data_IF_249123079857
#
_entry.id   IF_249123079857
#
_cell.length_a   1.000
_cell.length_b   1.000
_cell.length_c   1.000
_cell.angle_alpha   90.00
_cell.angle_beta   90.00
_cell.angle_gamma   90.00
#
_symmetry.space_group_name_H-M   'P 1'
#
loop_
_entity.id
_entity.type
_entity.pdbx_description
1 polymer ?
#
# COMPACT_ATOMS: atom_id res chain seq x y z
N UNK A 1 -57.88 28.65 11.15
CA UNK A 1 -56.44 29.23 11.22
C UNK A 1 -55.80 28.22 10.04
N UNK A 2 -55.30 28.90 8.90
CA UNK A 2 -54.72 28.16 7.96
C UNK A 2 -53.36 27.55 8.05
N UNK A 3 -52.95 26.44 7.88
CA UNK A 3 -51.42 26.41 8.39
C UNK A 3 -50.62 27.52 7.54
N UNK A 4 -50.87 27.82 6.25
CA UNK A 4 -50.31 29.02 5.49
C UNK A 4 -50.20 30.30 6.72
N UNK A 5 -51.13 30.86 7.56
CA UNK A 5 -50.78 31.72 7.84
C UNK A 5 -49.93 31.94 9.13
N UNK A 6 -50.28 30.43 9.86
CA UNK A 6 -49.17 30.04 10.71
C UNK A 6 -47.61 30.34 10.83
N UNK A 7 -47.45 29.63 9.64
CA UNK A 7 -45.92 29.88 8.95
C UNK A 7 -45.81 31.38 9.20
N UNK A 8 -46.31 32.14 8.46
CA UNK A 8 -46.08 33.24 7.45
C UNK A 8 -46.10 34.37 8.88
N UNK A 9 -46.97 33.99 9.97
CA UNK A 9 -46.93 35.36 11.35
C UNK A 9 -45.73 34.47 12.27
N UNK A 10 -45.22 33.43 11.92
CA UNK A 10 -44.21 32.94 12.83
C UNK A 10 -42.89 33.24 11.96
N UNK A 11 -42.58 33.35 10.76
CA UNK A 11 -41.50 34.45 10.03
C UNK A 11 -41.43 35.60 10.22
N UNK A 12 -42.42 36.11 10.19
CA UNK A 12 -42.72 37.60 10.62
C UNK A 12 -42.16 37.78 11.91
N UNK A 13 -42.26 37.19 13.22
CA UNK A 13 -41.77 37.13 14.07
C UNK A 13 -40.78 37.03 14.43
N UNK A 14 -39.91 36.09 13.88
CA UNK A 14 -38.17 35.84 13.40
C UNK A 14 -37.58 36.90 13.03
N UNK A 15 -38.29 37.76 12.29
CA UNK A 15 -37.64 38.67 11.74
C UNK A 15 -37.64 39.81 12.16
N UNK A 16 -38.48 40.07 12.92
CA UNK A 16 -38.73 41.38 14.17
C UNK A 16 -37.49 40.90 15.35
N UNK A 17 -37.03 39.96 15.23
CA UNK A 17 -35.70 39.71 16.51
C UNK A 17 -34.75 38.91 16.08
N UNK A 18 -34.49 39.12 15.03
CA UNK A 18 -33.20 39.14 13.72
C UNK A 18 -32.02 38.47 14.53
N UNK A 19 -31.35 39.49 15.56
CA UNK A 19 -30.16 39.13 15.86
C UNK A 19 -30.47 37.98 16.98
N UNK A 20 -31.16 37.97 17.85
CA UNK A 20 -31.55 36.47 18.78
C UNK A 20 -31.75 35.21 17.76
N UNK A 21 -32.33 35.49 16.61
CA UNK A 21 -32.65 33.86 16.02
C UNK A 21 -31.84 33.58 15.61
N UNK A 22 -30.92 34.95 14.61
CA UNK A 22 -29.63 34.78 14.13
C UNK A 22 -28.67 33.90 15.18
N UNK A 23 -28.38 34.01 15.99
CA UNK A 23 -27.50 33.70 16.81
C UNK A 23 -28.03 32.38 17.35
N UNK A 24 -29.17 31.67 17.55
CA UNK A 24 -29.71 30.75 18.09
C UNK A 24 -29.69 29.79 16.51
N UNK A 25 -29.83 30.28 15.76
CA UNK A 25 -29.87 29.21 14.24
C UNK A 25 -28.45 28.97 14.25
N UNK A 26 -27.25 29.81 14.16
CA UNK A 26 -25.58 29.69 14.06
C UNK A 26 -25.07 28.70 15.07
N UNK A 27 -25.31 28.97 16.64
CA UNK A 27 -25.48 28.10 17.08
C UNK A 27 -25.90 26.55 16.96
N UNK A 28 -27.04 26.64 16.49
CA UNK A 28 -27.25 25.33 16.14
C UNK A 28 -26.40 24.62 14.82
N UNK A 29 -26.15 25.64 14.05
CA UNK A 29 -25.54 25.12 12.72
C UNK A 29 -23.94 24.68 13.34
N UNK A 30 -23.54 25.57 14.15
CA UNK A 30 -22.32 24.92 14.05
C UNK A 30 -22.07 23.47 14.69
N UNK A 31 -22.75 23.45 15.99
CA UNK A 31 -22.99 22.66 17.05
C UNK A 31 -23.05 21.24 15.88
N UNK A 32 -24.19 21.27 15.31
CA UNK A 32 -24.43 20.44 14.66
C UNK A 32 -23.43 19.71 13.16
N UNK A 33 -22.18 20.59 12.39
CA UNK A 33 -21.66 21.02 11.60
C UNK A 33 -20.39 20.08 12.73
N UNK A 34 -20.19 20.75 13.83
CA UNK A 34 -19.13 20.41 14.65
C UNK A 34 -19.19 18.71 14.76
N UNK A 35 -20.18 18.00 14.92
CA UNK A 35 -20.12 16.63 15.47
C UNK A 35 -20.28 15.86 13.97
N UNK A 36 -21.07 16.47 12.60
CA UNK A 36 -21.05 15.44 11.58
C UNK A 36 -19.64 15.92 11.01
N UNK A 37 -18.58 16.94 11.28
CA UNK A 37 -17.37 17.02 11.28
C UNK A 37 -16.45 15.70 11.84
N UNK A 38 -16.37 15.82 12.98
CA UNK A 38 -15.83 14.77 13.73
C UNK A 38 -16.48 12.87 13.56
N UNK A 39 -17.68 13.27 13.63
CA UNK A 39 -17.92 11.40 12.50
C UNK A 39 -17.36 11.65 11.58
N UNK A 40 -17.07 12.21 10.68
CA UNK A 40 -17.20 12.35 8.97
C UNK A 40 -15.33 11.71 9.36
N UNK A 41 -14.47 12.72 10.22
CA UNK A 41 -13.52 12.09 9.81
C UNK A 41 -13.11 10.59 11.15
N UNK A 42 -13.77 10.74 12.20
CA UNK A 42 -13.36 9.24 13.02
C UNK A 42 -14.06 8.31 11.54
N UNK A 43 -14.91 8.03 11.23
CA UNK A 43 -14.71 7.09 9.83
C UNK A 43 -14.17 7.01 8.84
N UNK A 44 -13.84 8.00 8.70
CA UNK A 44 -12.64 7.96 7.46
C UNK A 44 -11.27 7.77 8.15
N UNK A 45 -10.74 7.84 9.39
CA UNK A 45 -9.83 7.40 9.62
C UNK A 45 -9.41 5.84 9.85
N UNK A 46 -10.86 5.31 10.55
CA UNK A 46 -10.92 3.83 10.99
C UNK A 46 -11.15 3.49 9.95
N UNK A 47 -11.71 3.64 8.51
CA UNK A 47 -11.83 3.03 7.02
C UNK A 47 -10.42 3.19 6.40
N UNK A 48 -9.60 4.23 6.61
CA UNK A 48 -7.49 3.87 6.51
C UNK A 48 -7.61 3.25 6.89
N UNK A 49 -7.25 3.36 7.91
CA UNK A 49 -6.35 2.45 8.93
C UNK A 49 -6.85 0.75 8.74
N UNK A 50 -8.16 0.60 8.79
CA UNK A 50 -8.44 -0.81 8.24
C UNK A 50 -7.99 -1.23 6.78
N UNK A 51 -8.31 -0.42 6.05
CA UNK A 51 -7.87 -0.40 4.47
C UNK A 51 -5.84 -0.89 4.78
N UNK A 52 -5.44 -0.40 5.68
CA UNK A 52 -3.64 -0.32 5.39
C UNK A 52 -3.44 -1.55 6.22
N UNK A 53 -4.47 -2.14 7.13
CA UNK A 53 -4.14 -3.23 8.22
C UNK A 53 -4.90 -4.35 7.07
N UNK A 54 -5.86 -3.92 6.11
CA UNK A 54 -6.55 -5.07 5.12
C UNK A 54 -5.17 -5.94 4.47
N UNK A 55 -4.20 -4.66 3.73
CA UNK A 55 -2.90 -5.35 2.98
C UNK A 55 -2.60 -6.31 3.57
N UNK A 56 -1.93 -6.32 4.42
CA UNK A 56 -0.78 -7.61 5.31
C UNK A 56 -1.88 -8.76 5.74
N UNK A 57 -3.08 -8.84 5.60
CA UNK A 57 -4.09 -9.85 6.24
C UNK A 57 -3.99 -10.15 7.57
N UNK A 58 -4.92 -10.51 7.80
CA UNK A 58 -5.70 -11.45 9.06
C UNK A 58 -4.10 -12.05 9.89
N UNK A 59 -3.72 -12.91 8.67
CA UNK A 59 -3.24 -14.05 9.10
C UNK A 59 -1.52 -14.26 8.28
N UNK A 60 -1.26 -13.29 8.45
CA UNK A 60 0.38 -12.84 7.40
C UNK A 60 1.36 -12.69 9.14
N UNK A 61 2.26 -13.62 9.11
CA UNK A 61 3.55 -13.47 10.13
C UNK A 61 4.79 -13.05 9.21
N UNK A 62 4.93 -12.09 8.82
CA UNK A 62 6.71 -11.74 8.35
C UNK A 62 7.51 -11.79 9.02
N UNK A 63 8.49 -13.10 9.19
CA UNK A 63 10.49 -13.04 9.71
C UNK A 63 11.19 -12.33 9.09
N UNK A 64 11.73 -11.53 10.23
CA UNK A 64 12.98 -11.15 9.41
C UNK A 64 14.04 -11.30 10.30
N UNK A 65 15.35 -11.59 9.57
CA UNK A 65 16.74 -11.62 10.44
C UNK A 65 17.35 -10.15 10.65
N UNK A 66 17.77 -10.20 11.77
CA UNK A 66 17.89 -8.85 12.55
C UNK A 66 17.96 -8.93 13.68
N UNK A 67 18.86 -7.85 14.10
CA UNK A 67 18.96 -7.70 15.47
C UNK A 67 18.34 -6.72 16.27
N UNK A 68 17.13 -6.72 17.42
CA UNK A 68 16.18 -6.08 18.19
C UNK A 68 16.35 -4.81 18.40
N UNK A 69 17.41 -4.14 17.32
CA UNK A 69 17.93 -2.76 17.75
C UNK A 69 16.43 -1.72 17.36
N UNK A 70 15.84 -2.06 16.66
CA UNK A 70 14.58 -1.30 16.28
C UNK A 70 13.64 -0.89 16.97
N UNK A 71 14.10 -0.35 18.09
CA UNK A 71 13.43 0.00 19.24
C UNK A 71 12.08 1.04 18.43
N UNK A 72 10.82 0.63 18.69
CA UNK A 72 9.84 1.06 18.58
C UNK A 72 9.24 0.51 17.37
N UNK A 73 8.13 -0.69 18.20
CA UNK A 73 6.89 -1.35 17.44
C UNK A 73 6.18 -0.13 16.31
N UNK A 74 6.79 0.53 15.90
CA UNK A 74 6.06 1.24 14.62
C UNK A 74 6.69 0.74 13.21
N UNK A 75 5.82 1.07 12.09
CA UNK A 75 6.14 0.83 10.73
C UNK A 75 7.49 1.13 10.05
N UNK A 76 8.20 2.27 10.92
CA UNK A 76 9.44 2.52 10.41
C UNK A 76 10.15 1.79 11.04
N UNK A 77 10.33 1.54 12.07
CA UNK A 77 11.07 0.20 12.76
C UNK A 77 11.33 -0.93 12.05
N UNK A 78 10.41 -1.20 11.28
CA UNK A 78 10.15 -2.48 10.71
C UNK A 78 10.81 -1.92 8.96
N UNK A 79 10.64 -1.25 8.52
CA UNK A 79 11.45 -0.58 7.18
C UNK A 79 13.11 -0.52 7.59
N UNK A 80 13.42 -0.26 8.71
CA UNK A 80 14.61 0.07 9.46
C UNK A 80 15.73 -1.13 9.64
N UNK A 81 14.73 -2.07 9.93
CA UNK A 81 15.11 -4.05 10.48
C UNK A 81 15.19 -4.42 9.07
N UNK A 82 14.27 -4.04 8.09
CA UNK A 82 14.75 -4.62 6.23
C UNK A 82 15.53 -3.85 5.71
N UNK A 83 16.06 -2.37 5.88
CA UNK A 83 16.86 -1.72 5.65
C UNK A 83 18.55 -2.07 6.31
N UNK A 84 18.51 -2.23 7.32
CA UNK A 84 19.83 -2.65 8.66
C UNK A 84 19.94 -4.15 8.25
N UNK A 85 19.71 -5.05 7.42
CA UNK A 85 19.57 -6.59 7.51
C UNK A 85 20.88 -6.72 6.35
N UNK A 86 21.31 -5.92 5.85
CA UNK A 86 23.01 -6.17 4.63
C UNK A 86 23.71 -7.08 5.76
N UNK A 87 23.62 -7.85 5.52
CA UNK A 87 25.04 -9.20 5.32
C UNK A 87 24.45 -10.37 6.78
N UNK A 88 23.04 -9.91 7.37
CA UNK A 88 22.63 -11.55 8.22
C UNK A 88 21.90 -12.36 7.39
N UNK A 89 22.47 -13.24 6.98
CA UNK A 89 21.75 -14.47 6.49
C UNK A 89 21.32 -15.59 7.64
N UNK A 90 20.67 -15.20 8.71
CA UNK A 90 20.47 -16.09 9.51
C UNK A 90 18.75 -17.25 9.20
N UNK A 91 18.39 -16.88 8.22
CA UNK A 91 17.33 -17.47 7.64
C UNK A 91 17.45 -18.03 6.65
N UNK A 92 17.28 -19.69 6.06
CA UNK A 92 17.58 -20.22 4.94
C UNK A 92 16.26 -21.31 4.71
N UNK A 93 16.24 -21.92 3.82
CA UNK A 93 15.25 -22.64 3.31
C UNK A 93 14.80 -23.61 4.12
N UNK A 94 15.84 -24.35 4.94
CA UNK A 94 15.17 -25.15 6.03
C UNK A 94 14.20 -24.60 6.91
N UNK A 95 14.63 -23.27 7.40
CA UNK A 95 13.62 -22.77 8.41
C UNK A 95 12.26 -22.43 7.49
N UNK A 96 12.06 -22.31 6.31
CA UNK A 96 10.76 -22.69 5.80
C UNK A 96 9.82 -24.35 5.62
N UNK A 97 11.30 -25.18 5.87
CA UNK A 97 10.47 -26.59 6.00
C UNK A 97 10.28 -27.17 7.05
N UNK A 98 11.04 -26.15 7.88
CA UNK A 98 10.46 -26.37 9.31
C UNK A 98 9.17 -25.84 9.77
N UNK A 99 9.04 -24.71 9.65
CA UNK A 99 8.31 -23.78 9.78
C UNK A 99 6.74 -24.20 9.05
N UNK A 100 6.83 -24.56 7.52
CA UNK A 100 5.57 -25.47 6.89
C UNK A 100 4.89 -26.86 7.63
N UNK A 101 5.90 -27.13 8.71
CA UNK A 101 5.29 -28.11 9.38
C UNK A 101 4.69 -28.26 10.92
N UNK A 102 4.32 -26.94 11.25
CA UNK A 102 4.02 -25.98 12.34
C UNK A 102 2.08 -26.51 11.99
N UNK A 103 1.30 -26.67 12.96
CA UNK A 103 0.14 -27.36 12.65
C UNK A 103 -0.53 -25.61 13.01
N UNK A 104 -0.89 -24.77 12.02
CA UNK A 104 -2.22 -23.80 12.20
C UNK A 104 -1.57 -22.92 10.92
N UNK A 105 -0.06 -23.36 10.12
CA UNK A 105 0.06 -22.48 9.25
C UNK A 105 -0.09 -23.12 7.94
N UNK A 106 -1.08 -22.28 6.83
CA UNK A 106 -1.13 -22.88 5.72
C UNK A 106 -0.43 -22.88 4.68
N UNK A 107 0.93 -21.62 4.85
CA UNK A 107 1.81 -20.99 4.11
C UNK A 107 3.13 -21.00 4.30
N UNK A 108 4.38 -21.04 3.96
CA UNK A 108 5.38 -20.38 4.17
C UNK A 108 6.45 -20.46 2.82
N UNK A 109 6.66 -18.78 2.44
CA UNK A 109 7.43 -18.57 1.28
C UNK A 109 8.56 -17.88 1.92
N UNK A 110 9.90 -18.02 1.23
CA UNK A 110 10.91 -17.28 1.43
C UNK A 110 11.05 -15.99 0.56
N UNK A 111 11.44 -14.74 0.97
CA UNK A 111 11.37 -13.22 0.16
C UNK A 111 12.77 -12.83 0.44
N UNK A 112 13.23 -12.92 -0.61
CA UNK A 112 14.82 -11.92 -0.53
C UNK A 112 14.36 -10.49 -1.04
N UNK A 113 14.46 -9.30 -0.23
CA UNK A 113 14.10 -7.74 -0.44
C UNK A 113 15.48 -7.19 -0.61
N UNK A 114 15.97 -6.43 -1.92
CA UNK A 114 17.30 -5.42 -1.62
C UNK A 114 16.94 -4.65 -2.66
N UNK A 115 17.64 -3.51 -2.97
CA UNK A 115 17.94 -2.24 -3.41
C UNK A 115 18.90 -2.62 -4.23
N UNK A 116 18.51 -2.14 -5.29
CA UNK A 116 19.74 -2.21 -6.90
C UNK A 116 19.65 -1.02 -7.49
N UNK A 117 20.77 -0.71 -8.45
CA UNK A 117 20.73 -0.19 -9.58
C UNK A 117 20.30 -0.51 -10.43
N UNK A 118 18.79 -0.09 -11.38
CA UNK A 118 18.16 -0.54 -12.54
C UNK A 118 18.78 0.59 -13.74
N UNK A 119 19.05 -0.19 -15.01
CA UNK A 119 19.86 0.60 -15.87
C UNK A 119 18.92 0.30 -17.02
N UNK A 120 18.43 1.56 -18.17
CA UNK A 120 17.38 1.67 -18.91
C UNK A 120 18.19 2.22 -19.77
N UNK A 121 18.46 1.97 -21.24
CA UNK A 121 18.75 3.31 -21.86
C UNK A 121 20.04 4.09 -21.19
N UNK A 122 19.91 5.17 -21.06
CA UNK A 122 21.17 5.83 -20.21
C UNK A 122 20.91 6.05 -18.97
N UNK A 123 19.71 5.69 -18.50
CA UNK A 123 19.13 6.31 -17.08
C UNK A 123 19.89 4.98 -16.17
N UNK A 124 19.73 5.76 -14.59
CA UNK A 124 20.28 4.93 -14.02
C UNK A 124 19.84 5.35 -12.89
N UNK A 125 18.69 4.30 -11.67
CA UNK A 125 17.57 4.59 -11.21
C UNK A 125 17.57 3.91 -10.01
N UNK A 126 17.30 3.90 -8.64
CA UNK A 126 17.57 2.92 -7.74
C UNK A 126 16.11 2.41 -7.20
N UNK A 127 15.69 1.24 -7.60
CA UNK A 127 14.76 0.37 -7.48
C UNK A 127 14.95 -0.67 -6.46
N UNK A 128 13.76 -0.99 -5.64
CA UNK A 128 13.39 -2.17 -4.73
C UNK A 128 13.39 -3.57 -5.89
N UNK A 129 13.83 -4.46 -5.39
CA UNK A 129 14.09 -5.92 -5.75
C UNK A 129 13.45 -6.82 -4.60
N UNK A 130 12.24 -7.63 -5.19
CA UNK A 130 11.79 -8.94 -4.44
C UNK A 130 12.03 -10.18 -5.37
N UNK A 131 12.52 -10.79 -4.29
CA UNK A 131 12.65 -12.21 -5.26
C UNK A 131 11.40 -13.19 -4.26
N UNK A 132 11.08 -13.58 -5.07
CA UNK A 132 10.00 -14.41 -4.68
C UNK A 132 9.54 -15.63 -5.46
N UNK A 133 8.90 -16.55 -4.52
CA UNK A 133 8.78 -17.87 -5.46
C UNK A 133 7.50 -17.15 -6.69
N UNK A 134 8.00 -18.41 -7.78
CA UNK A 134 6.88 -18.17 -9.13
C UNK A 134 5.56 -18.69 -8.65
N UNK A 135 5.20 -19.49 -8.39
CA UNK A 135 3.73 -20.58 -8.21
C UNK A 135 3.38 -19.85 -7.25
N UNK A 136 3.36 -18.77 -5.88
CA UNK A 136 2.73 -18.51 -5.18
C UNK A 136 2.44 -16.22 -4.80
N UNK A 137 3.83 -16.56 -5.39
CA UNK A 137 3.88 -14.62 -4.94
C UNK A 137 2.84 -13.77 -5.42
N UNK A 138 1.80 -14.33 -6.25
CA UNK A 138 0.54 -13.11 -6.77
C UNK A 138 -0.66 -13.06 -5.38
N UNK A 139 -0.79 -14.52 -5.05
CA UNK A 139 -1.61 -14.82 -3.82
C UNK A 139 -1.38 -13.97 -2.63
N UNK A 140 0.10 -14.07 -2.46
CA UNK A 140 0.47 -13.47 -0.81
C UNK A 140 0.21 -12.09 -1.15
N UNK A 141 0.85 -11.40 -2.07
CA UNK A 141 0.92 -10.13 -2.69
C UNK A 141 -0.01 -9.21 -2.90
N UNK A 142 -0.90 -9.99 -3.02
CA UNK A 142 -2.76 -9.41 -3.78
C UNK A 142 -2.47 -8.73 -5.20
N UNK A 143 -1.44 -9.13 -6.22
CA UNK A 143 -1.10 -8.27 -7.27
C UNK A 143 -1.89 -8.53 -8.36
N UNK A 144 -2.63 -8.17 -9.51
CA UNK A 144 -2.72 -8.14 -10.64
C UNK A 144 -1.88 -7.18 -11.83
N UNK A 145 -1.41 -8.16 -12.89
CA UNK A 145 -0.44 -8.40 -14.18
C UNK A 145 -1.55 -7.55 -14.78
N UNK A 146 -1.57 -6.24 -15.38
CA UNK A 146 -1.83 -5.46 -15.98
C UNK A 146 -1.34 -5.99 -17.59
N UNK A 147 -0.37 -6.07 -17.68
CA UNK A 147 0.16 -6.28 -19.21
C UNK A 147 1.20 -7.39 -19.28
N UNK A 148 1.56 -8.35 -20.42
CA UNK A 148 2.11 -9.37 -20.35
C UNK A 148 2.06 -10.64 -19.97
N UNK A 149 2.83 -11.53 -18.88
CA UNK A 149 2.60 -12.51 -18.19
C UNK A 149 2.80 -13.05 -17.22
N UNK A 150 2.64 -13.96 -16.19
CA UNK A 150 2.85 -14.29 -14.82
C UNK A 150 4.50 -15.29 -15.17
N UNK A 151 5.27 -15.41 -14.34
CA UNK A 151 6.90 -16.15 -14.19
C UNK A 151 5.96 -17.48 -14.51
N UNK A 152 7.24 -18.10 -15.39
CA UNK A 152 6.67 -20.11 -16.15
C UNK A 152 8.20 -20.48 -14.97
N UNK A 153 7.85 -22.13 -14.86
CA UNK A 153 8.66 -22.48 -13.81
C UNK A 153 10.22 -22.77 -14.53
N UNK A 154 11.18 -22.03 -14.17
CA UNK A 154 12.45 -22.80 -14.64
C UNK A 154 12.69 -21.65 -15.86
N UNK A 155 11.91 -20.26 -15.56
CA UNK A 155 13.08 -19.25 -16.19
C UNK A 155 13.84 -18.72 -15.38
N UNK A 156 14.73 -17.64 -16.03
CA UNK A 156 15.60 -17.70 -15.68
C UNK A 156 16.50 -15.61 -16.41
N UNK A 157 16.79 -14.98 -15.47
CA UNK A 157 16.85 -13.70 -15.62
C UNK A 157 15.54 -13.02 -16.43
N UNK A 158 14.33 -13.11 -15.53
CA UNK A 158 12.68 -12.81 -16.12
C UNK A 158 12.65 -11.70 -15.19
N UNK A 159 11.89 -10.76 -14.82
CA UNK A 159 11.47 -9.66 -14.43
C UNK A 159 9.43 -9.14 -14.67
N UNK A 160 9.02 -9.08 -13.42
CA UNK A 160 8.37 -8.15 -13.58
C UNK A 160 7.97 -6.76 -12.91
N UNK A 161 7.79 -6.10 -13.55
CA UNK A 161 7.51 -4.49 -12.81
C UNK A 161 6.39 -3.92 -12.36
N UNK A 162 6.84 -3.53 -11.33
CA UNK A 162 5.39 -2.11 -10.53
C UNK A 162 4.97 -1.03 -12.26
N UNK A 163 3.93 -0.39 -11.62
CA UNK A 163 3.61 0.33 -12.52
C UNK A 163 4.63 1.84 -12.53
N UNK A 164 4.80 2.01 -11.83
CA UNK A 164 5.96 3.20 -11.41
C UNK A 164 7.17 3.20 -12.19
N UNK A 165 7.67 1.98 -12.23
CA UNK A 165 9.09 1.31 -12.72
C UNK A 165 9.14 1.46 -14.41
N UNK A 166 7.83 1.07 -14.67
CA UNK A 166 7.56 0.70 -16.15
C UNK A 166 7.05 2.16 -16.65
N UNK A 167 6.38 3.19 -16.27
CA UNK A 167 5.89 4.29 -16.47
C UNK A 167 6.11 5.57 -16.50
N UNK A 168 6.71 6.11 -14.98
CA UNK A 168 7.09 7.41 -14.07
C UNK A 168 8.68 7.39 -13.82
N UNK A 169 9.41 6.05 -13.85
CA UNK A 169 10.71 6.33 -13.26
C UNK A 169 11.92 6.73 -14.24
N UNK A 170 11.22 6.03 -15.35
CA UNK A 170 12.36 6.39 -16.41
C UNK A 170 11.69 7.50 -17.59
N UNK A 171 12.37 7.95 -18.18
CA UNK A 171 12.08 8.54 -19.61
C UNK A 171 11.33 8.59 -20.58
N UNK A 172 11.76 6.91 -20.76
CA UNK A 172 10.83 6.04 -22.07
C UNK A 172 10.40 5.18 -21.16
N UNK A 173 9.08 4.81 -21.77
CA UNK A 173 8.28 3.79 -20.89
C UNK A 173 8.61 2.28 -21.22
N UNK A 174 8.66 1.42 -20.30
CA UNK A 174 9.34 -0.02 -20.41
C UNK A 174 8.02 -0.85 -20.58
N UNK A 175 8.34 -1.60 -21.80
CA UNK A 175 7.20 -2.45 -22.07
C UNK A 175 7.91 -4.14 -21.71
N UNK A 176 6.54 -4.91 -21.97
CA UNK A 176 7.01 -6.09 -22.00
C UNK A 176 7.99 -6.57 -23.44
N UNK A 177 8.46 -7.18 -22.87
CA UNK A 177 10.22 -7.75 -23.86
C UNK A 177 10.97 -6.61 -23.69
N UNK A 178 11.01 -5.73 -23.24
CA UNK A 178 12.40 -4.41 -23.02
C UNK A 178 13.51 -5.71 -21.87
N UNK A 179 14.62 -4.94 -22.24
CA UNK A 179 15.43 -5.41 -21.22
C UNK A 179 15.93 -4.32 -20.42
N UNK A 180 16.07 -5.27 -19.13
CA UNK A 180 16.30 -3.97 -18.11
C UNK A 180 17.74 -4.46 -17.49
N UNK A 181 18.79 -3.82 -17.01
CA UNK A 181 19.38 -4.28 -16.62
C UNK A 181 19.82 -4.02 -15.33
N UNK A 182 19.59 -4.59 -14.30
CA UNK A 182 20.09 -4.70 -12.51
C UNK A 182 21.26 -5.32 -12.50
N UNK A 183 21.88 -4.59 -11.84
CA UNK A 183 23.38 -4.57 -10.53
C UNK A 183 24.04 -5.91 -11.62
N UNK A 184 24.45 -4.67 -12.91
CA UNK A 184 24.90 -5.48 -14.30
C UNK A 184 24.34 -6.60 -14.79
N UNK A 185 23.30 -7.15 -14.44
CA UNK A 185 22.84 -8.30 -15.24
C UNK A 185 21.28 -8.15 -15.57
N UNK A 186 21.63 -8.44 -17.49
CA UNK A 186 20.35 -8.19 -17.83
C UNK A 186 19.45 -9.20 -17.86
N UNK A 187 18.50 -8.68 -17.51
CA UNK A 187 17.34 -9.58 -16.86
C UNK A 187 15.83 -9.26 -18.23
N UNK A 188 14.89 -9.68 -18.83
CA UNK A 188 14.01 -9.82 -19.53
C UNK A 188 12.37 -8.86 -18.68
N UNK A 189 12.10 -7.89 -19.08
CA UNK A 189 10.98 -7.76 -18.47
C UNK A 189 9.40 -8.51 -19.40
N UNK A 190 9.11 -9.45 -18.45
CA UNK A 190 7.84 -10.24 -18.96
C UNK A 190 6.40 -9.61 -18.64
N UNK A 191 5.97 -8.79 -17.69
CA UNK A 191 5.44 -8.38 -17.29
C UNK A 191 5.37 -7.16 -16.38
N UNK A 192 4.06 -6.20 -16.40
CA UNK A 192 4.00 -5.17 -15.76
C UNK A 192 3.03 -5.04 -14.75
N UNK A 193 2.41 -5.04 -13.52
CA UNK A 193 1.86 -5.04 -13.03
C UNK A 193 0.91 -3.56 -12.90
N UNK A 194 -0.70 -3.95 -12.75
CA UNK A 194 -1.66 -3.42 -12.65
C UNK A 194 -1.07 -1.69 -11.70
N UNK A 195 -1.71 -0.54 -11.48
CA UNK A 195 -1.41 0.54 -10.23
C UNK A 195 -2.02 0.24 -9.51
N UNK A 196 -0.79 0.00 -8.29
CA UNK A 196 -1.45 -0.22 -7.02
C UNK A 196 -1.97 1.40 -6.34
N UNK A 197 -2.87 1.75 -6.75
CA UNK A 197 -2.75 3.22 -6.09
C UNK A 197 -2.95 3.30 -4.10
N UNK A 198 -2.27 4.24 -3.56
CA UNK A 198 -2.55 4.25 -2.48
C UNK A 198 -1.10 3.98 -1.28
N UNK A 199 -1.31 3.66 -0.29
CA UNK A 199 -0.53 2.86 0.57
C UNK A 199 0.41 1.65 0.29
N UNK A 200 -0.38 0.81 -1.02
CA UNK A 200 0.40 -0.23 -1.95
C UNK A 200 1.51 0.25 -2.62
N UNK A 201 1.68 1.93 -3.01
CA UNK A 201 2.29 2.03 -3.87
C UNK A 201 3.85 2.19 -3.57
N UNK A 202 4.11 1.22 -2.75
CA UNK A 202 5.60 0.55 -2.40
C UNK A 202 6.01 -0.31 -3.51
N UNK A 203 4.69 -1.20 -3.79
CA UNK A 203 4.71 -2.79 -4.75
C UNK A 203 5.14 -1.78 -5.84
N UNK A 204 4.69 -0.55 -6.53
CA UNK A 204 4.65 -0.14 -7.46
C UNK A 204 6.41 0.54 -7.65
N UNK A 205 6.93 0.38 -7.01
CA UNK A 205 8.32 0.90 -7.36
C UNK A 205 9.17 -0.95 -6.87
N UNK A 206 8.95 -1.95 -7.16
CA UNK A 206 9.24 -2.98 -6.74
C UNK A 206 9.07 -3.55 -8.21
#
# INVERSE_FOLDING_TARGET
>A
MKLLDILVISFRNLSQRSLRSWLTILGIVIGVAAVISMLSIGEGMRSSITSQLSVFGPDIVMVMPGSTRAGGGDITGLIRAVLSTRGIRTLSDKDIEVIKKIDGVKDVEGEVVGMSSAVYGTEKMSINIRGVDPSKWREMLNVEINEGRDFQPNERRVVILGYRIANEMFSQPISVGSQLTINGISFRVIGILKESGGQMGILDNV
#
